data_IF_443768461917
#
_entry.id   IF_443768461917
#
_cell.length_a   1.000
_cell.length_b   1.000
_cell.length_c   1.000
_cell.angle_alpha   90.00
_cell.angle_beta   90.00
_cell.angle_gamma   90.00
#
_symmetry.space_group_name_H-M   'P 1'
#
loop_
_entity.id
_entity.type
_entity.pdbx_description
1 polymer ?
#
# COMPACT_ATOMS: atom_id res chain seq x y z
N UNK A 1 -18.50 16.58 10.64
CA UNK A 1 -17.14 15.70 11.10
C UNK A 1 -17.05 16.59 9.98
N UNK A 2 -15.60 16.47 9.55
CA UNK A 2 -15.61 16.72 8.13
C UNK A 2 -14.94 15.24 7.57
N UNK A 3 -15.39 15.02 6.52
CA UNK A 3 -15.62 13.71 5.44
C UNK A 3 -14.09 13.24 5.78
N UNK A 4 -14.26 11.78 5.85
CA UNK A 4 -12.75 10.90 5.94
C UNK A 4 -12.41 11.15 4.12
N UNK A 5 -10.93 11.64 4.14
CA UNK A 5 -10.13 12.08 2.91
C UNK A 5 -10.14 9.92 2.38
N UNK A 6 -9.64 10.05 0.94
CA UNK A 6 -9.45 9.09 0.30
C UNK A 6 -8.16 9.10 0.52
N UNK A 7 -7.19 7.68 0.12
CA UNK A 7 -5.80 7.51 0.21
C UNK A 7 -5.89 6.49 -0.90
N UNK A 8 -5.38 6.38 -1.52
CA UNK A 8 -5.27 5.45 -2.53
C UNK A 8 -3.46 4.65 -2.55
N UNK A 9 -3.52 3.62 -2.40
CA UNK A 9 -1.96 3.15 -2.78
C UNK A 9 -2.03 2.21 -4.00
N UNK A 10 -1.14 2.40 -4.80
CA UNK A 10 -0.90 2.43 -6.12
C UNK A 10 0.45 1.37 -6.63
N UNK A 11 0.52 0.12 -6.74
CA UNK A 11 1.52 -0.82 -6.59
C UNK A 11 0.99 -0.96 -8.44
N UNK A 12 1.96 -2.07 -8.80
CA UNK A 12 1.87 -2.53 -10.52
C UNK A 12 0.95 -4.29 -10.26
N UNK A 13 1.44 -5.13 -9.24
CA UNK A 13 0.26 -6.12 -9.07
C UNK A 13 -0.76 -6.57 -8.02
N UNK A 14 -0.47 -5.40 -6.93
CA UNK A 14 -1.42 -4.90 -5.83
C UNK A 14 -0.95 -6.31 -4.99
N UNK A 15 0.19 -7.30 -4.91
CA UNK A 15 0.27 -7.81 -4.21
C UNK A 15 0.80 -8.16 -2.73
N UNK A 16 1.99 -7.36 -2.55
CA UNK A 16 3.08 -6.95 -1.50
C UNK A 16 2.90 -5.53 -1.10
N UNK A 17 3.72 -4.72 -1.14
CA UNK A 17 3.92 -3.36 -1.09
C UNK A 17 2.65 -2.39 -0.44
N UNK A 18 1.84 -1.68 -1.56
CA UNK A 18 0.75 -1.68 -1.60
C UNK A 18 -0.14 -2.06 -0.52
N UNK A 19 -0.22 -3.51 -0.29
CA UNK A 19 -1.19 -4.29 1.00
C UNK A 19 -0.52 -4.15 2.46
N UNK A 20 0.74 -4.17 2.03
CA UNK A 20 1.42 -3.74 3.60
C UNK A 20 1.21 -2.45 3.96
N UNK A 21 1.05 -1.31 3.02
CA UNK A 21 0.91 -0.14 3.12
C UNK A 21 -0.70 0.14 3.60
N UNK A 22 -1.71 -0.26 2.64
CA UNK A 22 -3.31 -0.45 3.12
C UNK A 22 -2.91 -0.59 4.60
N UNK A 23 -2.66 -2.12 4.97
CA UNK A 23 -2.91 -2.56 6.11
C UNK A 23 -2.34 -1.24 7.39
N UNK A 24 -1.01 -0.68 7.26
CA UNK A 24 -0.45 0.23 8.08
C UNK A 24 -1.33 1.52 8.35
N UNK A 25 -1.41 2.12 7.34
CA UNK A 25 -2.45 3.15 6.66
C UNK A 25 -3.93 3.29 7.78
N UNK A 26 -4.82 1.77 7.15
CA UNK A 26 -5.70 1.82 7.72
C UNK A 26 -5.45 1.82 9.55
N UNK A 27 -4.93 1.30 10.21
CA UNK A 27 -4.99 1.48 11.55
C UNK A 27 -4.20 2.38 12.19
N UNK A 28 -3.20 3.48 11.49
CA UNK A 28 -2.77 4.52 12.06
C UNK A 28 -3.79 5.87 11.45
N UNK A 29 -4.70 5.91 10.57
CA UNK A 29 -5.16 7.06 10.24
C UNK A 29 -7.16 6.73 10.68
N UNK A 30 -7.57 5.05 11.26
CA UNK A 30 -8.79 4.97 11.48
C UNK A 30 -9.77 5.29 10.58
N UNK A 31 -10.60 6.29 11.44
CA UNK A 31 -11.99 6.93 10.92
C UNK A 31 -11.72 8.91 10.35
N UNK A 32 -9.81 8.71 10.31
CA UNK A 32 -9.16 9.92 9.39
C UNK A 32 -9.77 9.62 7.83
N UNK A 33 -9.26 8.53 7.48
CA UNK A 33 -9.47 8.56 6.32
C UNK A 33 -9.74 6.91 6.23
N UNK A 34 -10.27 6.89 4.56
CA UNK A 34 -10.83 6.03 3.92
C UNK A 34 -9.24 5.51 3.15
N UNK A 35 -8.75 4.04 3.50
CA UNK A 35 -7.69 3.81 2.41
C UNK A 35 -8.04 2.58 1.45
N UNK A 36 -6.98 2.62 0.33
CA UNK A 36 -7.71 1.75 -0.84
C UNK A 36 -6.01 1.52 -1.50
N UNK A 37 -6.13 -0.10 -2.02
CA UNK A 37 -5.00 -0.22 -2.57
C UNK A 37 -5.35 -1.04 -3.62
N UNK A 38 -4.48 -0.46 -4.91
CA UNK A 38 -4.98 -0.99 -6.67
C UNK A 38 -3.53 -0.93 -6.91
N UNK A 39 -3.97 -1.94 -8.08
CA UNK A 39 -2.88 -2.53 -8.84
C UNK A 39 -3.10 -2.34 -10.56
N UNK A 40 -2.32 -1.71 -11.18
CA UNK A 40 -2.65 -2.04 -12.44
C UNK A 40 -2.77 -3.40 -12.96
N UNK A 41 -2.30 -4.40 -12.38
CA UNK A 41 -2.50 -5.58 -12.80
C UNK A 41 -3.07 -6.17 -11.40
N UNK A 42 -3.78 -7.45 -11.53
CA UNK A 42 -4.17 -7.99 -9.96
C UNK A 42 -3.63 -9.56 -9.90
N UNK A 43 -2.52 -9.84 -9.16
CA UNK A 43 -1.64 -11.18 -9.03
C UNK A 43 -1.79 -11.43 -7.27
N UNK A 44 -3.27 -11.38 -7.05
CA UNK A 44 -3.53 -11.69 -5.46
C UNK A 44 -2.68 -11.26 -4.44
N UNK A 45 -3.35 -11.16 -3.38
CA UNK A 45 -2.67 -11.10 -1.94
C UNK A 45 -1.50 -11.93 -1.62
N UNK A 46 -0.13 -11.48 -1.57
CA UNK A 46 0.12 -12.55 -1.09
C UNK A 46 0.79 -12.94 0.26
N UNK A 47 0.86 -14.09 0.78
CA UNK A 47 0.83 -15.30 1.50
C UNK A 47 1.60 -14.23 2.81
N UNK A 48 3.27 -14.20 2.06
CA UNK A 48 3.76 -13.70 2.86
C UNK A 48 3.98 -12.71 3.48
N UNK A 49 3.36 -11.67 2.83
CA UNK A 49 2.94 -10.40 3.07
C UNK A 49 1.91 -10.14 4.32
N UNK A 50 1.07 -11.33 4.02
CA UNK A 50 -0.49 -11.95 4.73
C UNK A 50 0.75 -11.90 6.45
N UNK A 51 1.40 -12.76 6.66
CA UNK A 51 2.25 -13.52 7.09
C UNK A 51 2.85 -12.83 8.40
N UNK A 52 3.90 -11.36 7.54
CA UNK A 52 4.61 -10.50 8.47
C UNK A 52 3.66 -9.50 8.57
N UNK A 53 2.62 -9.08 8.43
CA UNK A 53 1.53 -8.00 8.79
C UNK A 53 0.98 -8.50 10.44
N UNK A 54 0.69 -10.03 10.30
CA UNK A 54 0.49 -10.44 11.15
C UNK A 54 1.25 -10.32 12.34
N UNK A 55 2.85 -10.88 11.95
CA UNK A 55 3.75 -10.83 13.35
C UNK A 55 4.04 -9.37 14.03
N UNK A 56 3.36 -8.77 13.28
CA UNK A 56 3.35 -6.81 13.56
C UNK A 56 2.05 -6.29 14.22
N UNK A 57 1.05 -7.38 14.14
CA UNK A 57 -0.14 -7.43 15.04
C UNK A 57 -1.24 -6.41 13.57
N UNK A 58 -0.93 -6.46 12.74
CA UNK A 58 -1.57 -5.81 11.65
C UNK A 58 -2.57 -7.11 10.61
N UNK A 59 -3.69 -7.11 10.71
CA UNK A 59 -4.12 -8.35 10.14
C UNK A 59 -5.03 -7.57 8.61
N UNK A 60 -4.00 -8.31 7.37
CA UNK A 60 -4.33 -7.86 6.17
C UNK A 60 -5.12 -9.08 5.23
N UNK A 61 -5.55 -10.45 5.97
CA UNK A 61 -6.02 -11.78 5.21
C UNK A 61 -7.47 -11.33 4.58
N UNK A 62 -7.97 -10.32 4.56
CA UNK A 62 -9.02 -9.93 4.76
C UNK A 62 -9.17 -8.55 3.11
N UNK A 63 -8.20 -8.74 2.86
CA UNK A 63 -7.51 -7.91 1.71
C UNK A 63 -7.68 -8.50 0.15
N UNK A 64 -7.75 -7.95 -0.50
CA UNK A 64 -7.85 -8.69 -2.09
C UNK A 64 -7.27 -7.64 -2.60
N UNK A 65 -6.65 -8.53 -4.12
CA UNK A 65 -6.00 -7.74 -4.71
C UNK A 65 -6.96 -7.16 -6.18
N UNK A 66 -6.84 -5.47 -6.32
CA UNK A 66 -7.99 -5.12 -6.72
C UNK A 66 -7.68 -4.24 -8.02
N UNK A 67 -7.77 -4.40 -9.31
CA UNK A 67 -7.45 -3.34 -10.04
C UNK A 67 -7.74 -1.95 -9.90
N UNK A 68 -6.74 -0.96 -10.51
CA UNK A 68 -7.07 0.44 -10.45
C UNK A 68 -8.31 1.23 -11.13
N UNK A 69 -8.38 0.42 -11.92
CA UNK A 69 -10.22 0.89 -12.80
C UNK A 69 -11.33 0.86 -11.97
N UNK A 70 -11.44 -0.12 -11.05
CA UNK A 70 -12.73 -0.61 -9.90
C UNK A 70 -12.70 0.63 -9.24
N UNK A 71 -11.71 1.73 -8.64
CA UNK A 71 -11.76 2.70 -8.39
C UNK A 71 -11.67 3.96 -9.09
N UNK A 72 -11.59 4.10 -10.15
CA UNK A 72 -12.05 5.30 -11.41
C UNK A 72 -13.04 6.56 -10.58
N UNK A 73 -14.15 5.82 -9.87
CA UNK A 73 -15.26 6.97 -9.69
C UNK A 73 -14.77 7.31 -8.14
N UNK A 74 -13.82 6.92 -7.42
CA UNK A 74 -13.57 7.29 -5.97
C UNK A 74 -13.00 8.58 -6.15
N UNK A 75 -13.34 9.79 -5.41
CA UNK A 75 -12.74 11.44 -5.17
C UNK A 75 -11.70 10.99 -4.32
N UNK A 76 -9.86 10.38 -4.33
CA UNK A 76 -8.84 10.37 -3.87
C UNK A 76 -8.00 12.19 -3.75
N UNK A 77 -7.91 11.93 -2.10
CA UNK A 77 -7.31 13.06 -1.41
C UNK A 77 -5.76 12.90 -2.13
N UNK A 78 -5.69 11.65 -1.79
CA UNK A 78 -4.03 11.13 -1.83
C UNK A 78 -3.59 9.98 -2.53
N UNK A 79 -2.62 10.11 -3.32
CA UNK A 79 -2.19 8.77 -3.97
C UNK A 79 -0.75 8.78 -3.76
N UNK A 80 -0.86 7.24 -3.68
CA UNK A 80 0.79 7.50 -3.15
C UNK A 80 1.49 5.95 -3.85
N UNK A 81 2.24 5.62 -5.03
CA UNK A 81 2.81 5.67 -5.65
C UNK A 81 4.18 4.37 -5.10
N UNK A 82 3.47 2.77 -4.58
CA UNK A 82 4.87 2.53 -4.28
C UNK A 82 5.83 1.53 -5.21
N UNK A 83 6.06 1.66 -6.35
CA UNK A 83 6.84 1.34 -7.15
C UNK A 83 7.05 2.28 -8.28
N UNK A 84 8.02 2.32 -8.83
CA UNK A 84 8.57 3.26 -10.31
C UNK A 84 7.72 2.74 -11.25
N UNK A 85 7.51 1.42 -11.55
CA UNK A 85 6.50 1.17 -12.78
C UNK A 85 5.17 1.71 -12.26
N UNK A 86 4.86 1.45 -11.14
CA UNK A 86 3.47 2.18 -10.63
C UNK A 86 3.17 4.03 -10.97
N UNK A 87 4.49 4.40 -10.83
CA UNK A 87 4.22 6.13 -11.18
C UNK A 87 4.68 6.23 -12.63
N UNK A 88 5.23 5.17 -13.51
CA UNK A 88 5.36 5.57 -15.00
C UNK A 88 3.96 5.07 -16.02
N UNK A 89 3.38 4.04 -15.05
CA UNK A 89 2.18 3.62 -15.96
C UNK A 89 1.29 4.17 -14.69
N UNK A 90 1.18 5.23 -14.35
CA UNK A 90 0.35 5.66 -12.97
C UNK A 90 -1.01 6.20 -14.21
N UNK A 91 -2.07 5.83 -13.89
CA UNK A 91 -3.01 6.25 -14.73
C UNK A 91 -3.37 7.61 -14.32
N UNK A 92 -4.40 8.01 -15.86
CA UNK A 92 -4.29 9.09 -15.53
C UNK A 92 -5.90 9.99 -14.76
N UNK A 93 -5.72 9.81 -13.66
CA UNK A 93 -7.20 9.70 -12.43
C UNK A 93 -7.32 11.41 -12.64
N UNK A 94 -8.36 11.87 -13.17
CA UNK A 94 -9.38 12.74 -13.21
C UNK A 94 -9.34 13.20 -11.45
N UNK A 95 -8.28 13.49 -10.75
CA UNK A 95 -8.48 13.79 -9.57
C UNK A 95 -7.16 14.95 -8.93
N UNK A 96 -8.04 15.97 -8.44
CA UNK A 96 -7.58 17.16 -7.22
C UNK A 96 -6.19 16.31 -6.27
N UNK A 97 -5.88 15.14 -6.57
CA UNK A 97 -5.28 14.16 -5.50
C UNK A 97 -3.69 14.80 -5.42
N UNK A 98 -3.24 14.95 -4.34
CA UNK A 98 -1.91 14.74 -4.19
C UNK A 98 -0.41 13.89 -4.38
N UNK A 99 -0.55 13.54 -4.94
CA UNK A 99 0.69 12.70 -6.04
C UNK A 99 1.53 12.07 -4.78
N UNK A 100 2.40 11.01 -4.37
CA UNK A 100 3.13 11.18 -3.25
C UNK A 100 3.87 9.84 -4.25
N UNK A 101 5.46 9.72 -4.11
CA UNK A 101 6.09 8.59 -4.79
C UNK A 101 7.14 7.82 -3.79
N UNK A 102 7.20 7.00 -3.44
CA UNK A 102 7.98 6.27 -2.48
C UNK A 102 8.18 4.84 -3.03
N UNK A 103 9.68 4.66 -3.79
CA UNK A 103 10.19 3.07 -4.14
C UNK A 103 10.41 2.48 -2.86
N UNK A 104 9.77 1.20 -3.10
CA UNK A 104 10.04 -0.04 -1.82
C UNK A 104 10.76 -1.22 -2.86
N UNK A 105 11.72 -1.77 -2.11
CA UNK A 105 12.36 -2.48 -2.75
C UNK A 105 11.18 -4.01 -2.56
N UNK A 106 11.56 -4.70 -3.93
CA UNK A 106 10.32 -5.51 -4.00
C UNK A 106 10.49 -6.83 -3.27
N UNK A 107 10.45 -7.29 -2.35
CA UNK A 107 10.45 -8.35 -1.35
C UNK A 107 9.96 -9.80 -1.81
N UNK A 108 9.09 -9.55 -3.35
CA UNK A 108 8.29 -10.67 -4.24
C UNK A 108 10.00 -11.62 -4.79
N UNK A 109 10.71 -10.63 -5.17
CA UNK A 109 11.87 -10.69 -5.91
C UNK A 109 13.24 -11.58 -5.13
N UNK A 110 13.05 -11.12 -3.90
CA UNK A 110 14.06 -12.28 -2.87
C UNK A 110 14.46 -13.65 -3.34
N UNK A 111 15.63 -13.86 -3.15
CA UNK A 111 16.12 -15.40 -3.48
C UNK A 111 17.09 -15.85 -2.34
N UNK A 112 16.88 -16.91 -2.62
CA UNK A 112 17.37 -18.13 -0.62
C UNK A 112 17.23 -18.78 -0.15
N UNK A 113 16.94 -19.03 0.89
CA UNK A 113 16.11 -20.24 1.97
C UNK A 113 14.66 -19.15 2.44
N UNK A 114 14.30 -20.21 2.91
CA UNK A 114 12.97 -19.53 3.69
C UNK A 114 12.81 -18.19 4.27
N UNK A 115 14.12 -18.45 5.49
CA UNK A 115 14.15 -17.04 6.86
C UNK A 115 14.68 -15.61 5.89
N UNK A 116 15.73 -16.48 4.84
CA UNK A 116 16.24 -15.33 4.17
C UNK A 116 15.14 -14.17 3.39
N UNK A 117 14.36 -14.77 2.63
CA UNK A 117 13.15 -14.70 2.03
C UNK A 117 11.97 -14.09 2.99
N UNK A 118 11.46 -14.18 4.18
CA UNK A 118 11.17 -13.73 5.01
C UNK A 118 11.27 -12.60 5.59
N UNK A 119 13.23 -12.48 6.20
CA UNK A 119 13.72 -11.54 6.57
C UNK A 119 13.51 -9.80 5.82
N UNK A 120 13.73 -10.26 4.07
CA UNK A 120 13.09 -8.85 3.60
C UNK A 120 12.09 -8.53 3.24
N UNK A 121 11.19 -9.99 3.32
CA UNK A 121 10.20 -8.84 3.75
C UNK A 121 10.04 -8.41 5.14
N UNK A 122 10.01 -8.99 5.91
CA UNK A 122 10.34 -7.56 7.71
C UNK A 122 10.83 -6.43 7.10
N UNK A 123 11.95 -6.52 6.56
CA UNK A 123 12.70 -5.31 6.08
C UNK A 123 12.08 -4.44 5.46
N UNK A 124 11.42 -5.23 4.07
CA UNK A 124 10.76 -3.93 3.22
C UNK A 124 9.20 -3.61 4.35
N UNK A 125 8.48 -4.53 4.59
CA UNK A 125 7.59 -3.64 6.25
C UNK A 125 7.69 -2.84 7.08
N UNK A 126 8.87 -2.56 7.56
CA UNK A 126 9.35 -1.83 8.70
C UNK A 126 9.61 -0.75 7.98
N UNK A 127 10.16 -0.65 6.77
CA UNK A 127 10.29 1.13 6.01
C UNK A 127 9.30 1.36 5.27
N UNK A 128 8.10 0.17 4.74
CA UNK A 128 6.80 1.06 4.93
C UNK A 128 5.93 0.93 6.00
N UNK A 129 6.39 1.08 7.19
CA UNK A 129 5.27 1.22 8.44
C UNK A 129 5.89 2.55 8.94
N UNK A 130 7.59 2.85 8.93
CA UNK A 130 8.15 3.90 8.98
C UNK A 130 7.68 5.12 7.91
N UNK A 131 7.47 4.55 6.54
CA UNK A 131 7.00 5.69 5.78
C UNK A 131 5.45 6.19 5.88
N UNK A 132 4.50 4.91 6.49
CA UNK A 132 3.05 5.02 6.97
C UNK A 132 3.19 6.32 8.17
N UNK A 133 3.66 5.93 9.31
CA UNK A 133 4.02 6.51 10.18
C UNK A 133 4.23 8.44 9.65
N UNK A 134 5.34 8.69 9.30
CA UNK A 134 5.33 10.06 8.50
C UNK A 134 4.60 10.26 7.59
N UNK A 135 4.05 9.71 6.96
CA UNK A 135 3.07 10.13 6.08
C UNK A 135 1.30 10.68 7.02
N UNK A 136 0.89 10.07 8.17
CA UNK A 136 0.29 10.30 8.61
C UNK A 136 0.69 11.32 9.73
N UNK A 137 1.90 11.44 9.96
CA UNK A 137 2.44 12.66 11.10
C UNK A 137 2.01 14.47 10.17
N UNK A 138 2.23 13.67 8.71
CA UNK A 138 2.36 14.84 7.56
C UNK A 138 1.72 15.28 7.54
N UNK A 139 0.42 14.97 6.93
CA UNK A 139 -0.86 14.85 6.55
C UNK A 139 -2.05 14.71 7.27
N UNK A 140 -1.95 13.89 7.99
CA UNK A 140 -3.30 13.31 9.48
C UNK A 140 -2.93 14.06 10.64
N UNK A 141 -1.70 14.71 11.07
CA UNK A 141 -1.24 15.73 12.77
C UNK A 141 -2.51 16.28 12.95
#
# INVERSE_FOLDING_TARGET
MPTPKNVLVLCTGNSCRSQLMHGYLTQLLGEKASVYSAGIETHGVNPKAIAVMQEDGVDIGHHTSNHVDEYSHVPFDYVITVCDNANEACPVFPSSATKLHHNFPDPAKATGTAEEIMSQFRAVRDQVKAYATNFTHQYFA
#
